data_IF_044288257149
#
_entry.id   IF_044288257149
#
_cell.length_a   1.000
_cell.length_b   1.000
_cell.length_c   1.000
_cell.angle_alpha   90.00
_cell.angle_beta   90.00
_cell.angle_gamma   90.00
#
_symmetry.space_group_name_H-M   'P 1'
#
loop_
_entity.id
_entity.type
_entity.pdbx_description
1 polymer ?
#
# COMPACT_ATOMS: atom_id res chain seq x y z
N UNK A 1 -20.15 -8.69 19.86
CA UNK A 1 -20.63 -8.17 19.31
C UNK A 1 -20.64 -7.98 18.11
N UNK A 2 -22.12 -8.54 17.08
CA UNK A 2 -21.85 -8.71 15.59
C UNK A 2 -21.19 -7.82 15.18
N UNK A 3 -20.56 -7.51 13.98
CA UNK A 3 -20.33 -6.20 13.23
C UNK A 3 -20.30 -6.61 11.42
N UNK A 4 -20.52 -5.80 10.86
CA UNK A 4 -20.77 -6.35 9.63
C UNK A 4 -20.41 -4.61 9.20
N UNK A 5 -19.63 -4.91 7.55
CA UNK A 5 -19.86 -3.95 6.52
C UNK A 5 -20.58 -4.32 5.79
N UNK A 6 -21.48 -2.96 4.85
CA UNK A 6 -22.12 -3.79 3.56
C UNK A 6 -21.90 -2.81 2.69
N UNK A 7 -21.40 -3.28 1.65
CA UNK A 7 -21.66 -2.19 0.30
C UNK A 7 -22.43 -2.46 -0.59
N UNK A 8 -23.20 -1.62 -0.91
CA UNK A 8 -24.26 -1.41 -1.39
C UNK A 8 -23.82 -0.88 -2.74
N UNK A 9 -25.04 -1.18 -3.89
CA UNK A 9 -25.14 -1.22 -5.54
C UNK A 9 -26.08 -0.87 -5.92
N UNK A 10 -26.35 0.25 -6.90
CA UNK A 10 -27.77 0.28 -7.56
C UNK A 10 -28.16 -0.41 -8.84
N UNK A 11 -27.83 -1.49 -8.57
CA UNK A 11 -28.47 -2.52 -9.53
C UNK A 11 -29.01 -3.83 -9.07
N UNK A 12 -29.71 -4.29 -10.10
CA UNK A 12 -30.15 -6.07 -9.64
C UNK A 12 -29.35 -6.66 -9.47
N UNK A 13 -29.79 -6.72 -8.21
CA UNK A 13 -28.82 -8.97 -7.77
C UNK A 13 -29.10 -9.65 -8.80
N UNK A 14 -27.64 -9.96 -9.32
CA UNK A 14 -27.65 -11.60 -9.81
C UNK A 14 -26.69 -12.30 -9.37
N UNK A 15 -27.10 -13.60 -8.81
CA UNK A 15 -26.23 -14.55 -8.12
C UNK A 15 -24.94 -14.64 -9.37
N UNK A 16 -23.97 -14.34 -8.69
CA UNK A 16 -23.04 -14.89 -10.10
C UNK A 16 -22.43 -16.23 -8.82
N UNK A 17 -21.59 -17.08 -10.11
CA UNK A 17 -20.82 -18.20 -9.47
C UNK A 17 -19.99 -17.97 -8.34
N UNK A 18 -19.26 -16.66 -8.26
CA UNK A 18 -18.31 -15.97 -7.32
C UNK A 18 -18.85 -16.38 -6.12
N UNK A 19 -19.90 -15.63 -5.69
CA UNK A 19 -20.54 -16.05 -4.88
C UNK A 19 -21.18 -17.06 -4.55
N UNK A 20 -21.49 -18.11 -5.31
CA UNK A 20 -21.68 -19.55 -4.79
C UNK A 20 -20.26 -20.19 -4.79
N UNK A 21 -19.80 -19.50 -4.68
CA UNK A 21 -18.13 -20.16 -4.49
C UNK A 21 -17.45 -19.73 -3.31
N UNK A 22 -18.27 -18.67 -2.42
CA UNK A 22 -17.69 -18.04 -1.45
C UNK A 22 -18.59 -18.65 -0.22
N UNK A 23 -19.99 -18.45 -0.93
CA UNK A 23 -20.87 -18.84 -0.35
C UNK A 23 -20.63 -20.56 0.53
N UNK A 24 -20.05 -21.24 -0.48
CA UNK A 24 -20.24 -22.63 -0.24
C UNK A 24 -18.43 -23.25 0.08
N UNK A 25 -17.99 -22.10 0.26
CA UNK A 25 -16.24 -22.45 0.67
C UNK A 25 -15.97 -21.11 1.56
N UNK A 26 -14.92 -21.57 2.32
CA UNK A 26 -14.08 -20.81 3.31
C UNK A 26 -12.78 -20.29 2.86
N UNK A 27 -13.07 -19.14 1.78
CA UNK A 27 -11.27 -19.15 1.51
C UNK A 27 -9.96 -18.29 2.90
N UNK A 28 -9.12 -19.08 3.01
CA UNK A 28 -8.51 -18.54 3.85
C UNK A 28 -8.00 -17.15 3.80
N UNK A 29 -7.81 -16.50 4.44
CA UNK A 29 -7.79 -14.70 4.31
C UNK A 29 -8.89 -13.99 3.51
N UNK A 30 -10.42 -14.43 3.41
CA UNK A 30 -11.14 -14.06 2.49
C UNK A 30 -12.14 -13.48 3.68
N UNK A 31 -12.21 -12.62 3.75
CA UNK A 31 -14.35 -12.19 4.86
C UNK A 31 -14.92 -13.27 4.53
N UNK A 32 -15.66 -13.50 4.90
CA UNK A 32 -17.07 -14.56 4.98
C UNK A 32 -17.75 -12.95 4.30
N UNK A 33 -19.01 -13.49 3.37
CA UNK A 33 -19.63 -12.65 2.33
C UNK A 33 -20.88 -13.41 1.85
N UNK A 34 -22.02 -12.45 2.64
CA UNK A 34 -23.40 -12.57 2.68
C UNK A 34 -23.80 -11.38 1.06
N UNK A 35 -24.29 -12.37 0.11
CA UNK A 35 -24.94 -11.21 -0.72
C UNK A 35 -26.41 -11.19 -0.83
N UNK A 36 -27.24 -10.73 -0.36
CA UNK A 36 -28.63 -10.44 -0.96
C UNK A 36 -29.39 -9.37 -1.92
N UNK A 37 -30.20 -9.10 -2.58
CA UNK A 37 -30.73 -8.00 -3.39
C UNK A 37 -31.77 -7.78 -2.41
N UNK A 38 -32.16 -6.34 -2.04
CA UNK A 38 -33.76 -6.01 -1.99
C UNK A 38 -33.83 -4.44 -2.54
N UNK A 39 -35.08 -4.56 -2.73
CA UNK A 39 -35.39 -3.22 -3.41
C UNK A 39 -35.26 -2.86 -4.65
N UNK A 40 -34.36 -3.35 -5.63
CA UNK A 40 -33.73 -3.21 -6.59
C UNK A 40 -32.46 -2.71 -6.31
N UNK A 41 -32.23 -2.87 -5.31
CA UNK A 41 -30.29 -2.33 -5.05
C UNK A 41 -29.58 -4.20 -4.21
N UNK A 42 -28.27 -4.37 -4.70
CA UNK A 42 -27.47 -5.64 -4.20
C UNK A 42 -26.95 -4.92 -2.66
N UNK A 43 -26.86 -5.78 -2.15
CA UNK A 43 -26.07 -5.88 -1.17
C UNK A 43 -25.26 -6.99 -0.23
N UNK A 44 -23.88 -6.47 0.06
CA UNK A 44 -22.54 -7.11 0.16
C UNK A 44 -22.14 -7.20 1.87
N UNK A 45 -23.02 -7.97 2.47
CA UNK A 45 -22.39 -7.78 3.75
C UNK A 45 -21.16 -8.79 4.49
N UNK A 46 -20.36 -8.18 5.00
CA UNK A 46 -18.98 -8.74 5.23
C UNK A 46 -18.78 -9.06 6.93
N UNK A 47 -18.71 -10.24 7.15
CA UNK A 47 -18.37 -10.06 8.66
C UNK A 47 -16.92 -9.90 9.44
N UNK A 48 -17.20 -8.83 10.15
CA UNK A 48 -16.30 -8.07 10.73
C UNK A 48 -15.87 -7.92 11.95
N UNK A 49 -16.49 -8.95 12.60
CA UNK A 49 -16.75 -9.09 14.01
C UNK A 49 -14.95 -9.61 14.92
N UNK A 50 -14.80 -9.13 16.01
CA UNK A 50 -13.73 -9.31 16.53
C UNK A 50 -12.44 -8.44 15.99
N UNK A 51 -12.43 -7.73 14.45
CA UNK A 51 -10.93 -7.10 13.65
C UNK A 51 -11.45 -6.07 13.47
N UNK A 52 -10.53 -5.43 13.60
CA UNK A 52 -9.65 -3.35 13.40
C UNK A 52 -9.74 -3.70 11.73
N UNK A 53 -10.22 -2.73 11.27
CA UNK A 53 -9.96 -2.02 9.58
C UNK A 53 -7.99 -1.55 9.75
N UNK A 54 -7.31 -1.76 8.72
CA UNK A 54 -6.22 -1.45 8.29
C UNK A 54 -5.95 -0.01 8.71
N UNK A 55 -7.48 0.69 7.93
CA UNK A 55 -7.27 2.44 8.27
C UNK A 55 -7.55 2.58 9.72
N UNK A 56 -8.08 2.15 10.15
CA UNK A 56 -8.11 2.18 11.91
C UNK A 56 -7.11 2.09 12.42
N UNK A 57 -6.40 0.56 12.50
CA UNK A 57 -4.96 0.01 13.21
C UNK A 57 -4.29 1.42 12.86
N UNK A 58 -3.97 1.98 11.61
CA UNK A 58 -2.49 2.50 11.83
C UNK A 58 -3.38 4.34 11.76
N UNK A 59 -4.41 3.97 11.81
CA UNK A 59 -4.76 6.03 12.41
C UNK A 59 -3.85 6.62 13.24
N UNK A 60 -3.57 5.82 14.04
CA UNK A 60 -2.74 6.47 15.49
C UNK A 60 -1.58 5.13 15.62
N UNK A 61 -1.08 4.38 14.95
CA UNK A 61 0.19 3.68 14.59
C UNK A 61 1.15 3.85 13.51
N UNK A 62 2.12 3.97 13.35
CA UNK A 62 3.23 3.67 12.59
C UNK A 62 3.48 2.14 11.74
N UNK A 63 3.18 1.53 10.68
CA UNK A 63 3.30 0.32 9.98
C UNK A 63 4.69 -0.18 10.11
N UNK A 64 5.42 -0.99 10.99
CA UNK A 64 6.46 -1.47 10.72
C UNK A 64 7.04 -2.19 9.29
N UNK A 65 8.31 -2.31 9.37
CA UNK A 65 8.69 -3.83 8.52
C UNK A 65 8.53 -5.04 8.73
N UNK A 66 8.24 -5.55 9.39
CA UNK A 66 7.95 -6.33 10.28
C UNK A 66 5.89 -6.46 9.57
N UNK A 67 5.46 -5.72 9.81
CA UNK A 67 3.61 -5.25 9.32
C UNK A 67 3.89 -5.80 8.19
N UNK A 68 4.61 -4.75 6.86
CA UNK A 68 4.53 -4.77 5.96
C UNK A 68 4.72 -6.33 4.98
N UNK A 69 5.84 -6.66 6.00
CA UNK A 69 6.47 -8.61 5.48
C UNK A 69 5.13 -9.55 5.85
N UNK A 70 4.46 -9.55 7.04
CA UNK A 70 3.43 -9.79 7.47
C UNK A 70 2.44 -9.92 6.34
N UNK A 71 1.76 -8.70 5.75
CA UNK A 71 1.33 -8.08 4.94
C UNK A 71 1.39 -9.06 3.48
N UNK A 72 2.37 -8.60 2.76
CA UNK A 72 3.29 -9.21 1.52
C UNK A 72 2.51 -10.45 1.77
N UNK A 73 3.02 -11.20 3.05
CA UNK A 73 3.11 -12.53 3.18
C UNK A 73 1.83 -13.66 2.88
N UNK A 74 0.71 -12.78 3.41
CA UNK A 74 -0.33 -12.98 3.90
C UNK A 74 -1.00 -12.53 2.51
N UNK A 75 -1.08 -11.78 2.06
CA UNK A 75 -1.31 -11.27 0.40
C UNK A 75 -0.77 -12.06 -0.87
N UNK A 76 -0.04 -12.53 -0.73
CA UNK A 76 0.42 -13.58 -1.32
C UNK A 76 -0.12 -14.68 -1.48
N UNK A 77 -0.55 -15.09 -0.26
CA UNK A 77 -1.14 -16.19 0.18
C UNK A 77 -2.65 -16.28 -0.44
N UNK A 78 -3.13 -15.00 -0.15
CA UNK A 78 -4.61 -14.66 -0.51
C UNK A 78 -4.70 -14.85 -1.63
N UNK A 79 -3.96 -13.95 -3.08
CA UNK A 79 -4.04 -14.40 -4.44
C UNK A 79 -3.82 -15.73 -4.71
N UNK A 80 -3.42 -16.37 -4.36
CA UNK A 80 -2.84 -17.83 -4.85
C UNK A 80 -4.28 -19.17 -4.07
N UNK A 81 -4.72 -18.27 -3.02
CA UNK A 81 -6.22 -19.03 -2.49
C UNK A 81 -6.92 -18.85 -3.71
N UNK A 82 -7.43 -17.29 -3.89
CA UNK A 82 -8.28 -17.10 -4.75
C UNK A 82 -8.31 -17.45 -6.12
N UNK A 83 -6.99 -17.37 -6.47
CA UNK A 83 -6.97 -18.45 -7.87
C UNK A 83 -7.30 -20.31 -7.89
N UNK A 84 -7.10 -20.44 -7.08
CA UNK A 84 -6.86 -21.96 -6.59
C UNK A 84 -8.66 -22.11 -6.84
N UNK A 85 -9.57 -21.72 -6.58
CA UNK A 85 -11.07 -21.47 -6.60
C UNK A 85 -11.52 -20.12 -7.83
N UNK A 86 -10.46 -20.73 -9.08
CA UNK A 86 -10.88 -19.66 -10.36
C UNK A 86 -11.81 -18.58 -10.17
N UNK A 87 -11.71 -17.95 -9.01
CA UNK A 87 -11.97 -16.29 -8.51
C UNK A 87 -11.15 -16.30 -9.36
N UNK A 88 -11.81 -14.52 -9.15
CA UNK A 88 -11.39 -13.01 -10.03
C UNK A 88 -10.04 -12.45 -9.03
N UNK A 89 -8.98 -12.16 -9.24
CA UNK A 89 -7.87 -11.83 -8.27
C UNK A 89 -8.19 -10.32 -8.15
N UNK A 90 -8.86 -9.68 -9.28
CA UNK A 90 -9.03 -7.84 -9.45
C UNK A 90 -10.27 -7.64 -8.56
N UNK A 91 -11.46 -8.89 -7.94
CA UNK A 91 -12.22 -8.22 -7.22
C UNK A 91 -11.70 -8.10 -5.83
N UNK A 92 -10.12 -8.67 -5.49
CA UNK A 92 -9.77 -8.10 -3.87
C UNK A 92 -9.42 -6.64 -3.81
N UNK A 93 -10.37 -6.58 -2.83
CA UNK A 93 -10.54 -4.85 -2.56
C UNK A 93 -8.95 -4.98 -1.27
N UNK A 94 -8.34 -3.73 -1.69
CA UNK A 94 -7.03 -3.49 -1.20
C UNK A 94 -7.16 -1.94 -0.61
N UNK A 95 -7.97 -1.01 -0.72
CA UNK A 95 -8.46 0.00 0.02
C UNK A 95 -8.34 -0.55 1.75
N UNK A 96 -7.39 0.13 2.48
CA UNK A 96 -7.13 0.04 3.88
C UNK A 96 -8.31 0.02 4.72
N UNK A 97 -9.83 0.52 4.42
CA UNK A 97 -10.95 0.29 4.83
C UNK A 97 -11.42 -0.92 4.59
N UNK A 98 -11.11 -1.91 3.38
CA UNK A 98 -12.27 -2.84 3.28
C UNK A 98 -10.76 -4.40 3.80
N UNK A 99 -9.42 -3.86 4.64
CA UNK A 99 -8.76 -4.94 4.53
C UNK A 99 -9.12 -5.12 5.95
N UNK A 100 -8.70 -6.08 6.85
CA UNK A 100 -9.34 -5.84 8.21
C UNK A 100 -8.24 -6.70 9.01
N UNK A 101 -7.71 -6.62 10.32
CA UNK A 101 -6.81 -7.49 10.94
C UNK A 101 -7.58 -8.03 12.51
N UNK A 102 -6.69 -9.03 12.40
CA UNK A 102 -6.96 -10.04 14.19
C UNK A 102 -6.01 -11.29 14.13
N UNK A 103 -5.76 -10.94 15.65
CA UNK A 103 -4.49 -12.04 15.58
C UNK A 103 -3.50 -12.50 14.85
N UNK A 104 -2.54 -11.14 14.16
CA UNK A 104 -1.72 -10.91 13.12
C UNK A 104 -2.52 -12.43 12.02
N UNK A 105 -3.57 -12.09 11.84
CA UNK A 105 -3.33 -12.46 10.44
C UNK A 105 -4.76 -11.40 9.88
N UNK A 106 -4.16 -10.87 8.43
CA UNK A 106 -4.71 -9.90 7.32
C UNK A 106 -6.14 -10.55 6.82
N UNK A 107 -7.53 -10.11 6.48
CA UNK A 107 -8.93 -10.57 5.88
C UNK A 107 -8.56 -9.05 5.06
N UNK A 108 -9.21 -10.15 3.77
CA UNK A 108 -9.70 -8.78 2.82
C UNK A 108 -11.22 -9.27 2.50
N UNK A 109 -11.69 -8.28 1.99
CA UNK A 109 -12.89 -8.08 1.37
C UNK A 109 -13.03 -8.72 -0.33
N UNK A 110 -13.93 -9.23 -0.64
CA UNK A 110 -14.00 -9.78 -1.84
C UNK A 110 -15.15 -9.79 -2.75
N UNK A 111 -15.20 -8.22 -3.61
CA UNK A 111 -16.25 -7.79 -4.21
C UNK A 111 -16.51 -8.20 -5.71
N UNK A 112 -17.45 -9.21 -6.07
CA UNK A 112 -17.43 -9.95 -7.06
C UNK A 112 -17.52 -8.78 -8.42
N UNK A 113 -18.29 -7.50 -8.19
CA UNK A 113 -18.38 -6.57 -9.30
C UNK A 113 -17.45 -5.22 -9.10
N UNK A 114 -16.63 -5.63 -8.67
CA UNK A 114 -15.99 -4.57 -8.29
C UNK A 114 -15.35 -4.63 -9.80
N UNK A 115 -15.07 -3.75 -10.60
CA UNK A 115 -14.27 -3.22 -12.03
C UNK A 115 -12.75 -2.64 -11.56
N UNK A 116 -12.20 -2.70 -11.01
CA UNK A 116 -10.76 -2.30 -10.89
C UNK A 116 -9.63 -2.96 -11.26
N UNK A 117 -8.83 -2.31 -11.07
CA UNK A 117 -7.14 -3.09 -11.53
C UNK A 117 -6.69 -3.60 -10.20
N UNK A 118 -6.17 -4.51 -9.92
CA UNK A 118 -5.16 -5.05 -9.09
C UNK A 118 -3.84 -4.45 -8.78
N UNK A 119 -2.86 -4.07 -9.79
CA UNK A 119 -1.95 -3.63 -9.56
C UNK A 119 -2.32 -1.95 -9.38
N UNK A 120 -3.26 -1.30 -10.11
CA UNK A 120 -3.62 0.15 -9.71
C UNK A 120 -4.33 -0.13 -8.24
N UNK A 121 -4.91 -0.77 -7.97
CA UNK A 121 -5.07 -0.43 -6.27
C UNK A 121 -4.03 -1.13 -5.55
N UNK A 122 -3.27 -2.12 -5.96
CA UNK A 122 -2.27 -2.43 -4.91
C UNK A 122 -1.17 -1.17 -5.20
N UNK A 123 -0.03 -0.17 -6.12
CA UNK A 123 0.00 0.69 -6.59
C UNK A 123 -0.59 1.85 -4.93
N UNK A 124 -1.61 2.26 -5.23
CA UNK A 124 -2.43 3.03 -4.70
C UNK A 124 -2.35 2.51 -2.89
N UNK A 125 -2.20 1.37 -2.56
CA UNK A 125 -1.58 0.92 -1.20
C UNK A 125 -0.34 0.82 -0.88
N UNK A 126 0.54 0.74 -1.78
CA UNK A 126 1.77 1.18 -1.56
C UNK A 126 1.90 3.02 -1.67
N UNK A 127 1.56 3.77 -1.67
CA UNK A 127 1.49 5.30 -1.59
C UNK A 127 1.18 5.37 0.15
N UNK A 128 0.26 4.53 0.40
CA UNK A 128 -0.69 4.25 1.88
C UNK A 128 0.84 4.11 2.68
N UNK A 129 1.41 3.26 2.76
CA UNK A 129 2.04 2.36 3.06
C UNK A 129 3.65 3.85 3.50
N UNK A 130 3.64 4.28 2.00
CA UNK A 130 4.54 5.47 2.10
C UNK A 130 3.98 6.27 2.93
N UNK A 131 2.87 7.12 3.46
CA UNK A 131 2.05 7.41 4.47
C UNK A 131 2.13 7.30 5.61
N UNK A 132 1.84 6.02 5.88
CA UNK A 132 1.78 5.47 7.74
C UNK A 132 2.94 4.70 7.76
N UNK A 133 3.96 4.64 6.90
CA UNK A 133 5.18 3.81 7.13
C UNK A 133 6.13 4.21 8.64
N UNK A 134 6.24 3.48 9.33
CA UNK A 134 7.48 4.03 10.32
C UNK A 134 8.59 4.18 9.91
N UNK A 135 9.13 5.35 10.37
CA UNK A 135 10.47 5.78 9.56
C UNK A 135 11.59 5.83 10.55
N UNK A 136 11.53 5.64 11.87
CA UNK A 136 12.58 5.22 12.40
C UNK A 136 12.64 3.45 12.31
N UNK A 137 12.27 2.51 12.07
CA UNK A 137 12.23 1.43 11.35
C UNK A 137 13.11 1.67 9.96
N UNK A 138 14.24 1.05 9.88
CA UNK A 138 15.28 0.68 8.79
C UNK A 138 14.67 -0.10 7.76
N UNK A 139 14.27 -1.27 8.38
CA UNK A 139 13.88 -2.35 7.44
C UNK A 139 12.57 -1.66 6.59
N UNK A 140 11.34 -1.28 7.60
CA UNK A 140 10.04 -0.24 6.75
C UNK A 140 10.92 0.66 5.83
N UNK A 141 11.61 1.37 6.05
CA UNK A 141 12.06 2.47 5.03
C UNK A 141 12.43 1.31 3.37
N UNK A 142 13.54 0.53 3.91
CA UNK A 142 13.34 -0.42 2.73
C UNK A 142 12.46 -0.83 1.82
N UNK A 143 11.73 -1.10 2.64
CA UNK A 143 10.36 -2.02 2.00
C UNK A 143 9.27 -1.44 1.62
N UNK A 144 9.03 -0.28 2.09
CA UNK A 144 8.07 0.95 1.50
C UNK A 144 8.60 1.28 0.16
N UNK A 145 10.08 1.48 0.31
CA UNK A 145 10.47 2.14 -1.05
C UNK A 145 10.61 1.10 -2.52
N UNK A 146 10.94 -0.22 -1.93
CA UNK A 146 10.85 -0.80 -3.15
C UNK A 146 9.87 -1.46 -3.47
N UNK A 147 8.74 -1.59 -2.65
CA UNK A 147 7.56 -2.11 -3.18
C UNK A 147 6.91 -0.71 -4.11
N UNK A 148 7.41 0.47 -3.48
CA UNK A 148 6.87 1.58 -4.59
C UNK A 148 7.53 1.83 -5.63
N UNK A 149 8.45 1.67 -5.94
CA UNK A 149 9.65 1.97 -7.05
C UNK A 149 9.13 0.81 -8.03
N UNK A 150 8.99 -0.45 -7.59
CA UNK A 150 8.51 -1.54 -8.42
C UNK A 150 7.17 -1.34 -9.12
N UNK A 151 5.92 -0.62 -8.11
CA UNK A 151 4.74 -0.35 -8.66
C UNK A 151 4.18 0.75 -9.22
N UNK A 152 5.45 1.52 -10.09
CA UNK A 152 5.75 2.34 -11.01
C UNK A 152 5.89 1.72 -12.55
N UNK A 153 6.67 0.94 -12.37
CA UNK A 153 6.99 0.43 -14.08
C UNK A 153 5.23 -0.23 -14.49
N UNK A 154 5.57 0.24 -15.58
CA UNK A 154 3.94 -0.10 -16.32
C UNK A 154 3.82 -1.68 -16.36
N UNK A 155 4.90 -2.38 -16.26
CA UNK A 155 4.37 -4.06 -16.30
C UNK A 155 4.88 -5.24 -15.04
N UNK A 156 5.06 -3.99 -13.82
CA UNK A 156 5.41 -4.83 -12.59
C UNK A 156 5.00 -6.55 -12.60
N UNK A 157 5.47 -7.19 -12.45
CA UNK A 157 5.18 -8.45 -11.38
C UNK A 157 5.07 -8.73 -9.87
N UNK A 158 3.68 -8.50 -9.30
CA UNK A 158 3.60 -8.27 -7.74
C UNK A 158 4.43 -9.77 -7.24
N UNK A 159 4.54 -11.05 -8.08
CA UNK A 159 4.84 -12.43 -7.47
C UNK A 159 6.59 -11.60 -7.28
N UNK A 160 7.12 -11.24 -8.25
CA UNK A 160 8.61 -10.80 -8.06
C UNK A 160 8.91 -9.80 -7.21
N UNK A 161 8.16 -8.49 -7.09
CA UNK A 161 8.11 -7.73 -5.87
C UNK A 161 7.87 -8.10 -4.30
N UNK A 162 7.16 -9.53 -4.30
CA UNK A 162 6.78 -9.48 -3.05
C UNK A 162 8.58 -10.51 -2.59
N UNK A 163 8.79 -11.43 -4.12
CA UNK A 163 9.58 -11.90 -3.48
C UNK A 163 10.87 -11.55 -3.38
N UNK A 164 11.33 -10.15 -4.11
CA UNK A 164 12.14 -9.42 -3.37
C UNK A 164 11.85 -9.07 -1.89
N UNK A 165 11.33 -7.95 -1.56
CA UNK A 165 10.96 -7.77 -0.74
C UNK A 165 11.11 -8.50 0.79
N UNK A 166 10.72 -9.91 0.21
CA UNK A 166 10.64 -10.98 1.61
C UNK A 166 12.19 -11.55 1.17
N UNK A 167 13.18 -11.26 0.83
CA UNK A 167 14.14 -11.99 0.72
C UNK A 167 14.75 -11.07 2.37
N UNK A 168 16.01 -11.56 2.68
CA UNK A 168 16.66 -11.21 4.14
C UNK A 168 17.96 -10.80 3.35
N UNK A 169 17.68 -9.26 3.50
CA UNK A 169 19.47 -8.78 3.30
C UNK A 169 20.61 -9.95 4.19
N UNK A 170 20.78 -10.31 3.20
CA UNK A 170 22.16 -11.49 3.88
C UNK A 170 23.40 -10.27 4.22
N UNK A 171 23.83 -10.94 5.42
CA UNK A 171 24.87 -10.16 7.03
C UNK A 171 25.83 -9.76 6.05
N UNK A 172 26.25 -10.68 4.99
CA UNK A 172 28.34 -10.23 4.01
C UNK A 172 28.15 -9.83 2.99
N UNK A 173 27.37 -8.95 2.03
CA UNK A 173 26.44 -8.30 1.32
C UNK A 173 26.92 -6.83 1.45
N UNK A 174 27.81 -5.73 1.31
CA UNK A 174 27.31 -5.12 1.26
C UNK A 174 26.23 -4.33 0.87
N UNK A 175 25.74 -4.04 1.57
CA UNK A 175 23.75 -3.29 0.99
C UNK A 175 24.42 -2.64 -0.57
N UNK A 176 24.33 -3.24 -1.39
CA UNK A 176 24.65 -3.04 -2.58
C UNK A 176 23.66 -1.12 -2.47
N UNK A 177 25.20 -0.49 -2.67
CA UNK A 177 24.44 0.82 -2.22
C UNK A 177 23.78 1.28 -3.11
N UNK A 178 22.47 2.01 -3.13
CA UNK A 178 21.53 2.22 -3.94
C UNK A 178 22.16 2.83 -5.22
N UNK A 179 23.49 2.79 -5.47
CA UNK A 179 24.50 3.32 -6.21
C UNK A 179 24.11 2.39 -7.80
N UNK A 180 23.55 1.37 -7.83
CA UNK A 180 22.92 0.60 -9.34
C UNK A 180 21.42 0.84 -9.17
N UNK A 181 21.15 1.93 -8.87
CA UNK A 181 19.30 1.97 -9.45
C UNK A 181 19.50 2.67 -10.54
N UNK A 182 19.48 2.21 -11.72
CA UNK A 182 19.36 2.65 -12.93
C UNK A 182 18.03 4.05 -12.87
N UNK A 183 19.04 5.03 -13.54
CA UNK A 183 17.82 6.27 -14.01
C UNK A 183 16.89 5.99 -14.76
N UNK A 184 15.51 5.61 -14.03
CA UNK A 184 14.39 5.69 -14.78
C UNK A 184 13.35 7.44 -14.61
N UNK A 185 13.19 7.82 -15.86
CA UNK A 185 12.41 9.52 -15.47
C UNK A 185 10.98 8.92 -14.57
N UNK A 186 10.58 10.26 -13.79
CA UNK A 186 9.70 9.86 -12.84
C UNK A 186 8.78 11.21 -12.95
N UNK A 187 7.86 10.99 -13.23
CA UNK A 187 6.90 12.72 -13.23
C UNK A 187 6.46 12.61 -11.81
N UNK A 188 7.70 13.83 -11.33
CA UNK A 188 7.41 14.48 -9.73
C UNK A 188 6.57 14.94 -9.50
N UNK A 189 5.59 15.39 -10.62
CA UNK A 189 4.41 16.48 -10.10
C UNK A 189 2.94 16.00 -9.00
N UNK A 190 2.80 14.29 -9.63
CA UNK A 190 1.50 14.01 -8.91
C UNK A 190 2.27 13.52 -6.95
N UNK A 191 3.39 13.25 -7.24
CA UNK A 191 4.16 12.95 -5.87
C UNK A 191 5.40 14.01 -5.11
N UNK A 192 5.10 15.17 -5.26
CA UNK A 192 5.09 16.49 -4.71
C UNK A 192 5.32 16.76 -3.29
N UNK A 193 4.15 15.79 -2.78
CA UNK A 193 3.76 15.80 -1.09
C UNK A 193 4.77 15.08 -0.71
N UNK A 194 5.22 14.04 -1.44
CA UNK A 194 6.04 13.12 -0.41
C UNK A 194 7.33 13.65 -0.05
N UNK A 195 7.85 14.78 -0.47
CA UNK A 195 8.60 16.07 -0.11
C UNK A 195 8.32 17.39 0.29
N UNK A 196 7.11 17.80 0.72
CA UNK A 196 6.88 18.58 1.37
C UNK A 196 6.46 18.41 3.10
N UNK A 197 5.98 16.99 3.34
CA UNK A 197 6.12 16.53 4.58
C UNK A 197 7.65 16.85 5.23
N UNK A 198 7.29 17.64 5.99
CA UNK A 198 8.10 18.23 7.15
C UNK A 198 9.21 16.70 7.39
N UNK A 199 8.34 16.07 7.81
CA UNK A 199 9.16 14.08 7.94
C UNK A 199 10.01 14.01 6.42
N UNK A 200 9.98 14.46 5.61
CA UNK A 200 10.94 14.34 4.35
C UNK A 200 12.24 14.98 4.64
N UNK A 201 12.02 16.26 5.42
CA UNK A 201 13.44 16.84 5.85
C UNK A 201 13.86 16.54 7.39
N UNK A 202 13.45 15.93 7.98
CA UNK A 202 13.86 15.69 9.02
C UNK A 202 14.56 13.80 9.10
N UNK A 203 13.38 12.95 8.16
CA UNK A 203 14.25 11.76 7.54
C UNK A 203 15.65 12.02 6.57
N UNK A 204 16.14 13.32 5.91
CA UNK A 204 16.89 13.58 5.54
C UNK A 204 18.52 13.91 6.35
N UNK A 205 17.98 13.94 7.47
CA UNK A 205 19.81 14.55 8.57
C UNK A 205 20.10 13.01 9.00
N UNK A 206 19.27 11.71 9.27
CA UNK A 206 19.56 10.60 9.73
C UNK A 206 19.61 9.28 8.99
N UNK A 207 19.25 9.64 7.70
CA UNK A 207 18.98 8.23 6.67
C UNK A 207 19.80 8.88 5.52
N UNK A 208 21.35 10.11 6.04
CA UNK A 208 21.34 10.13 4.09
C UNK A 208 22.01 9.52 3.48
N UNK A 209 22.42 8.30 3.98
CA UNK A 209 23.08 7.13 2.44
C UNK A 209 21.81 6.38 2.07
N UNK A 210 20.67 6.53 2.55
CA UNK A 210 19.85 5.45 2.01
C UNK A 210 18.67 6.23 0.85
N UNK A 211 18.25 7.81 1.30
CA UNK A 211 17.54 8.61 0.76
C UNK A 211 18.29 9.39 0.03
N UNK A 212 19.80 9.62 -0.40
CA UNK A 212 20.59 10.71 -1.17
C UNK A 212 19.78 10.46 -2.32
N UNK A 213 20.08 9.01 -3.49
CA UNK A 213 19.04 9.29 -4.53
C UNK A 213 17.95 9.64 -4.65
N UNK A 214 17.34 9.45 -3.84
CA UNK A 214 16.25 9.61 -3.99
C UNK A 214 15.86 11.33 -3.94
N UNK A 215 16.95 11.76 -3.25
CA UNK A 215 16.70 13.57 -3.03
C UNK A 215 17.44 13.86 -3.87
N UNK A 216 18.05 13.65 -4.82
CA UNK A 216 19.16 13.55 -5.95
C UNK A 216 17.81 13.50 -7.00
N UNK A 217 17.04 12.86 -6.92
CA UNK A 217 16.04 12.74 -7.93
C UNK A 217 14.72 13.47 -8.12
N UNK A 218 13.95 13.82 -6.68
CA UNK A 218 13.12 14.60 -6.60
C UNK A 218 13.75 16.38 -6.48
N UNK A 219 14.69 16.11 -5.85
CA UNK A 219 15.42 18.13 -6.00
C UNK A 219 16.39 18.55 -7.74
N UNK A 220 16.65 17.37 -8.31
CA UNK A 220 17.45 17.62 -10.02
C UNK A 220 15.91 18.19 -10.80
N UNK A 221 14.80 18.13 -10.62
CA UNK A 221 13.46 18.63 -11.30
C UNK A 221 12.64 19.12 -10.43
N UNK A 222 12.78 19.97 -9.48
CA UNK A 222 12.63 21.38 -8.96
C UNK A 222 12.98 21.80 -9.48
N UNK A 223 12.34 22.72 -10.50
CA UNK A 223 12.61 24.20 -11.31
C UNK A 223 12.84 24.87 -10.54
N UNK A 224 13.71 25.82 -9.56
CA UNK A 224 13.07 27.27 -8.88
C UNK A 224 11.84 27.97 -10.24
N UNK A 225 10.91 28.43 -8.70
CA UNK A 225 10.29 29.40 -9.24
C UNK A 225 10.76 30.48 -9.63
N UNK A 226 10.82 31.12 -10.57
CA UNK A 226 11.53 32.49 -10.77
C UNK A 226 10.43 33.27 -9.54
N UNK A 227 11.43 33.56 -8.33
CA UNK A 227 10.70 34.32 -7.04
C UNK A 227 11.00 34.05 -5.65
N UNK A 228 11.84 33.23 -5.75
CA UNK A 228 11.68 32.57 -4.20
C UNK A 228 13.41 33.03 -3.81
N UNK A 229 13.38 34.43 -3.88
CA UNK A 229 14.39 35.12 -2.67
C UNK A 229 13.78 35.58 -1.35
N UNK A 230 14.71 34.36 -0.33
CA UNK A 230 13.98 34.83 1.20
C UNK A 230 14.94 33.90 1.78
N UNK A 231 15.40 34.79 2.29
CA UNK A 231 16.48 34.34 3.49
C UNK A 231 17.99 34.36 3.66
N UNK A 232 18.73 35.92 2.33
CA UNK A 232 19.96 36.50 3.23
C UNK A 232 19.57 37.31 4.18
N UNK A 233 20.23 37.33 5.25
CA UNK A 233 20.03 38.13 6.52
C UNK A 233 21.06 38.84 6.36
N UNK A 234 21.03 40.25 5.69
CA UNK A 234 22.07 40.93 6.24
C UNK A 234 22.23 41.62 7.46
N UNK A 235 23.41 41.42 8.22
CA UNK A 235 23.35 42.06 9.91
C UNK A 235 23.88 43.42 9.32
N UNK A 236 23.10 44.31 9.46
CA UNK A 236 23.00 45.77 9.98
C UNK A 236 23.78 45.71 11.28
N UNK A 237 25.32 45.60 11.58
CA UNK A 237 25.91 46.04 12.42
C UNK A 237 26.42 47.64 12.51
N UNK A 238 26.09 48.38 13.04
CA UNK A 238 26.56 50.17 13.62
C UNK A 238 27.95 50.23 13.80
N UNK A 239 28.22 51.27 12.66
CA UNK A 239 29.51 52.40 13.11
C UNK A 239 29.61 53.36 12.29
#
# INVERSE_FOLDING_TARGET
MERKITIEEHDLYQEDYQIRMLKANSLDGILKVGARGMNGSSYYDYDVSGKVSMKAMYERSKISGEDLKLFLTQFKAVIKEVEAYLLNIHCILLKPEYIFYEESRFFFCYYPLAAQDLWEEFHTLTEYFVRQGDYEDQECIRLVFLLHKATMEENYSLEKIMAECLKRPEKDEKVDTVEEIEEMEYDTKEHDWITEQEMGSSIMKETENLWTPVRRFLNKHKKPKWGDWDGLHIEEEEL
#
